data_IF_500137745171
#
_entry.id   IF_500137745171
#
_cell.length_a   1.000
_cell.length_b   1.000
_cell.length_c   1.000
_cell.angle_alpha   90.00
_cell.angle_beta   90.00
_cell.angle_gamma   90.00
#
_symmetry.space_group_name_H-M   'P 1'
#
loop_
_entity.id
_entity.type
_entity.pdbx_description
1 polymer ?
#
# COMPACT_ATOMS: atom_id res chain seq x y z
N UNK A 1 -20.79 43.89 -35.85
CA UNK A 1 -20.53 42.51 -36.29
C UNK A 1 -19.61 41.99 -34.73
N UNK A 2 -20.31 41.02 -34.50
CA UNK A 2 -20.55 40.87 -32.99
C UNK A 2 -19.76 39.21 -33.23
N UNK A 3 -18.48 39.26 -33.07
CA UNK A 3 -17.70 38.02 -33.11
C UNK A 3 -18.28 37.11 -31.40
N UNK A 4 -19.09 36.02 -31.67
CA UNK A 4 -19.32 35.14 -30.18
C UNK A 4 -18.35 33.98 -30.98
N UNK A 5 -17.31 34.49 -29.92
CA UNK A 5 -16.24 33.44 -29.95
C UNK A 5 -17.44 32.27 -28.51
N UNK A 6 -17.66 31.13 -29.28
CA UNK A 6 -18.26 30.02 -28.38
C UNK A 6 -17.29 29.36 -27.65
N UNK A 7 -16.62 29.83 -25.75
CA UNK A 7 -16.27 28.92 -24.97
C UNK A 7 -16.77 27.36 -24.96
N UNK A 8 -16.75 26.60 -25.32
CA UNK A 8 -17.32 25.33 -25.11
C UNK A 8 -17.22 25.06 -23.69
N UNK A 9 -18.29 24.25 -22.72
CA UNK A 9 -17.94 24.50 -21.18
C UNK A 9 -17.17 23.18 -21.15
N UNK A 10 -16.72 22.98 -20.23
CA UNK A 10 -15.93 22.00 -19.40
C UNK A 10 -16.74 20.60 -19.77
N UNK A 11 -18.07 20.61 -19.32
CA UNK A 11 -18.77 19.41 -19.64
C UNK A 11 -18.79 19.00 -21.29
N UNK A 12 -19.17 19.95 -22.36
CA UNK A 12 -19.21 19.88 -23.71
C UNK A 12 -17.59 19.07 -24.25
N UNK A 13 -16.44 19.30 -23.68
CA UNK A 13 -15.19 19.33 -23.88
C UNK A 13 -15.13 18.07 -22.98
N UNK A 14 -15.73 17.56 -21.77
CA UNK A 14 -15.61 15.75 -21.47
C UNK A 14 -16.60 14.93 -22.63
N UNK A 15 -17.41 15.28 -22.83
CA UNK A 15 -18.47 14.69 -23.98
C UNK A 15 -17.97 14.61 -25.18
N UNK A 16 -17.59 15.72 -25.61
CA UNK A 16 -16.21 15.09 -27.03
C UNK A 16 -15.39 14.16 -26.80
N UNK A 17 -14.52 14.49 -25.38
CA UNK A 17 -14.00 13.21 -25.44
C UNK A 17 -14.57 11.62 -25.33
N UNK A 18 -15.47 11.62 -24.32
CA UNK A 18 -16.03 10.74 -23.91
C UNK A 18 -16.47 9.65 -25.45
N UNK A 19 -16.94 10.47 -26.31
CA UNK A 19 -17.30 10.31 -27.73
C UNK A 19 -15.96 9.78 -29.08
N UNK A 20 -15.46 10.74 -28.62
CA UNK A 20 -13.52 10.30 -29.20
C UNK A 20 -13.28 8.76 -28.49
N UNK A 21 -13.91 8.62 -27.47
CA UNK A 21 -13.04 7.05 -27.04
C UNK A 21 -13.41 6.21 -27.41
N UNK A 22 -14.73 6.41 -28.11
CA UNK A 22 -15.72 5.24 -28.99
C UNK A 22 -15.24 5.06 -30.72
N UNK A 23 -14.28 5.91 -30.71
CA UNK A 23 -14.01 5.88 -32.34
C UNK A 23 -12.67 4.69 -32.28
N UNK A 24 -12.79 3.32 -32.98
CA UNK A 24 -11.60 3.02 -33.62
C UNK A 24 -10.97 3.46 -33.58
N UNK A 25 -9.60 2.98 -32.72
CA UNK A 25 -8.34 4.57 -33.03
C UNK A 25 -7.49 3.81 -34.03
N UNK A 26 -7.05 4.54 -34.88
CA UNK A 26 -6.16 4.65 -35.97
C UNK A 26 -4.99 3.82 -36.02
N UNK A 27 -4.21 3.22 -35.12
CA UNK A 27 -3.26 2.79 -34.62
C UNK A 27 -3.26 1.69 -36.00
N UNK A 28 -1.68 1.68 -36.63
CA UNK A 28 -0.88 0.54 -37.08
C UNK A 28 0.02 -0.01 -36.46
N UNK A 29 0.17 0.56 -35.53
CA UNK A 29 1.31 -0.35 -34.51
C UNK A 29 0.79 -1.07 -33.33
N UNK A 30 1.40 -2.61 -32.83
CA UNK A 30 0.95 -3.34 -32.31
C UNK A 30 0.53 -2.57 -30.63
N UNK A 31 -0.49 -2.12 -30.08
CA UNK A 31 -0.50 -2.32 -28.43
C UNK A 31 -1.88 -3.63 -28.55
N UNK A 32 -1.65 -3.45 -27.05
CA UNK A 32 -2.47 -4.53 -26.69
C UNK A 32 -2.80 -3.95 -25.39
N UNK A 33 -4.41 -3.96 -25.56
CA UNK A 33 -4.87 -2.77 -24.49
C UNK A 33 -4.00 -1.69 -24.13
N UNK A 34 -3.02 -1.32 -23.03
CA UNK A 34 -2.67 -0.06 -22.78
C UNK A 34 -1.32 -0.42 -22.63
N UNK A 35 -0.83 -1.33 -23.10
CA UNK A 35 0.80 -1.85 -22.79
C UNK A 35 1.41 -1.83 -24.67
N UNK A 36 2.77 -1.13 -25.07
CA UNK A 36 2.99 -1.65 -26.10
C UNK A 36 3.90 -3.36 -26.16
N UNK A 37 3.80 -3.46 -27.76
CA UNK A 37 3.68 -4.69 -27.67
C UNK A 37 6.14 -5.33 -27.50
N UNK A 38 6.34 -4.28 -27.02
CA UNK A 38 7.53 -4.52 -26.97
C UNK A 38 8.07 -4.67 -25.57
N UNK A 39 6.90 -4.37 -24.62
CA UNK A 39 7.14 -4.46 -23.56
C UNK A 39 7.33 -6.08 -23.02
N UNK A 40 6.65 -6.71 -23.58
CA UNK A 40 6.74 -8.33 -23.63
C UNK A 40 8.75 -8.43 -23.95
N UNK A 41 8.92 -8.15 -25.06
CA UNK A 41 10.55 -7.68 -24.92
C UNK A 41 11.56 -7.09 -24.48
N UNK A 42 10.82 -5.97 -23.55
CA UNK A 42 11.43 -5.64 -22.32
C UNK A 42 11.57 -6.50 -21.04
N UNK A 43 10.54 -7.17 -20.62
CA UNK A 43 10.30 -7.74 -19.41
C UNK A 43 11.08 -9.13 -19.85
N UNK A 44 11.21 -9.46 -20.63
CA UNK A 44 12.12 -11.23 -21.10
C UNK A 44 13.50 -11.02 -21.19
N UNK A 45 14.09 -9.29 -20.77
CA UNK A 45 15.24 -9.04 -20.61
C UNK A 45 15.55 -8.60 -19.53
N UNK A 46 14.68 -9.05 -18.35
CA UNK A 46 15.07 -8.86 -17.34
C UNK A 46 15.55 -9.69 -16.42
N UNK A 47 17.02 -9.61 -16.05
CA UNK A 47 17.69 -10.50 -15.34
C UNK A 47 17.55 -10.57 -13.92
N UNK A 48 17.17 -9.97 -13.46
CA UNK A 48 17.05 -9.02 -11.97
C UNK A 48 18.38 -9.28 -11.57
N UNK A 49 19.23 -8.65 -11.82
CA UNK A 49 20.51 -8.43 -10.90
C UNK A 49 21.08 -8.60 -9.88
N UNK A 50 19.82 -8.10 -9.06
CA UNK A 50 19.97 -7.41 -7.73
C UNK A 50 19.01 -8.30 -6.38
N UNK A 51 18.13 -9.63 -7.19
CA UNK A 51 17.45 -10.55 -6.58
C UNK A 51 18.94 -11.87 -6.09
N UNK A 52 18.08 -11.95 -4.89
CA UNK A 52 19.23 -13.20 -3.99
C UNK A 52 20.12 -13.64 -5.01
N UNK A 53 19.40 -14.92 -5.52
CA UNK A 53 19.46 -16.15 -6.20
C UNK A 53 20.74 -15.55 -7.76
N UNK A 54 20.55 -14.08 -7.89
CA UNK A 54 21.31 -14.02 -9.44
C UNK A 54 22.49 -12.97 -8.61
N UNK A 55 22.39 -12.06 -7.71
CA UNK A 55 23.02 -10.94 -7.36
C UNK A 55 24.73 -11.79 -7.14
N UNK A 56 24.91 -12.77 -7.03
CA UNK A 56 26.31 -13.17 -6.86
C UNK A 56 27.14 -12.61 -5.40
N UNK A 57 25.73 -12.24 -4.19
CA UNK A 57 26.44 -11.90 -3.13
C UNK A 57 26.12 -12.80 -2.04
N UNK A 58 27.25 -13.62 -1.82
CA UNK A 58 27.23 -14.34 -0.99
C UNK A 58 27.21 -14.44 0.40
N UNK A 59 26.80 -13.37 1.10
CA UNK A 59 26.71 -13.06 2.37
C UNK A 59 25.05 -12.23 2.49
N UNK A 60 24.22 -12.91 3.10
CA UNK A 60 22.77 -12.27 2.90
C UNK A 60 22.76 -11.26 3.67
N UNK A 61 23.29 -10.69 4.91
CA UNK A 61 23.25 -9.17 5.46
C UNK A 61 23.92 -8.48 4.40
N UNK A 62 24.85 -8.70 3.70
CA UNK A 62 25.24 -7.73 2.65
C UNK A 62 24.48 -7.18 1.34
N UNK A 63 23.71 -8.50 0.96
CA UNK A 63 22.79 -8.35 -0.10
C UNK A 63 21.57 -7.28 0.32
N UNK A 64 21.07 -7.46 1.25
CA UNK A 64 19.92 -6.84 2.13
C UNK A 64 19.98 -5.49 2.07
N UNK A 65 21.70 -4.83 2.44
CA UNK A 65 21.58 -3.95 2.48
C UNK A 65 21.73 -3.09 1.11
N UNK A 66 22.43 -3.64 0.23
CA UNK A 66 22.82 -3.25 -1.06
C UNK A 66 21.44 -3.19 -1.85
N UNK A 67 20.66 -4.17 -1.76
CA UNK A 67 18.90 -4.51 -2.22
C UNK A 67 17.93 -3.13 -1.37
N UNK A 68 18.13 -3.23 -0.58
CA UNK A 68 17.50 -2.13 0.03
C UNK A 68 18.03 -0.75 -0.04
N UNK A 69 19.00 -0.57 -0.52
CA UNK A 69 20.15 0.63 -0.85
C UNK A 69 19.19 0.98 -2.53
N UNK A 70 19.28 -0.08 -3.26
CA UNK A 70 18.99 -0.10 -4.80
C UNK A 70 17.11 0.42 -4.84
N UNK A 71 16.53 -0.20 -3.37
CA UNK A 71 14.81 0.43 -3.26
C UNK A 71 15.53 1.99 -3.37
N UNK A 72 15.92 2.50 -2.24
CA UNK A 72 15.86 3.69 -2.09
C UNK A 72 15.92 4.68 -3.18
N UNK A 73 17.37 4.26 -3.33
CA UNK A 73 18.20 4.88 -5.35
C UNK A 73 17.23 5.00 -6.21
N UNK A 74 15.71 4.25 -5.91
CA UNK A 74 14.99 4.06 -7.25
C UNK A 74 14.10 5.01 -6.80
N UNK A 75 13.51 5.23 -5.27
CA UNK A 75 12.63 6.55 -4.62
C UNK A 75 13.06 7.64 -4.78
N UNK A 76 12.56 8.55 -5.22
CA UNK A 76 12.58 10.25 -5.29
C UNK A 76 13.14 10.52 -4.38
N UNK A 77 13.05 11.96 -4.24
CA UNK A 77 13.19 12.52 -3.01
C UNK A 77 12.43 12.37 -1.68
N UNK A 78 12.81 12.28 -0.70
CA UNK A 78 12.35 11.67 0.31
C UNK A 78 11.72 13.57 1.09
N UNK A 79 10.60 13.13 1.65
CA UNK A 79 10.35 14.34 2.42
C UNK A 79 11.23 14.76 3.40
N UNK A 80 11.40 15.74 4.13
CA UNK A 80 12.77 15.81 4.91
C UNK A 80 12.08 15.53 6.04
N UNK A 81 12.71 14.88 7.16
CA UNK A 81 11.93 14.60 8.97
C UNK A 81 11.72 15.97 9.45
N UNK A 82 11.01 16.22 10.37
CA UNK A 82 10.48 17.21 11.38
C UNK A 82 11.70 17.32 12.12
N UNK A 83 12.35 18.91 12.30
CA UNK A 83 13.51 18.99 12.86
C UNK A 83 13.18 18.79 14.27
N UNK A 84 12.00 18.93 15.17
CA UNK A 84 12.01 18.43 16.61
C UNK A 84 10.71 17.27 16.98
N UNK A 85 11.40 16.02 16.06
CA UNK A 85 10.41 15.40 16.54
C UNK A 85 8.86 15.32 15.62
N UNK A 86 8.20 13.74 16.56
CA UNK A 86 7.15 14.05 15.46
C UNK A 86 6.09 14.26 16.29
N UNK A 87 5.46 15.70 16.13
CA UNK A 87 4.69 16.59 17.34
C UNK A 87 3.70 16.21 16.77
N UNK A 88 2.71 15.61 17.86
CA UNK A 88 0.76 15.67 17.28
C UNK A 88 0.22 16.71 17.95
N UNK A 89 -1.50 16.62 17.89
CA UNK A 89 -2.53 17.26 18.22
C UNK A 89 -3.34 16.38 18.27
N UNK A 90 -3.83 15.95 19.54
CA UNK A 90 -5.00 15.34 19.84
C UNK A 90 -6.23 16.35 18.92
N UNK A 91 -7.23 15.86 18.13
CA UNK A 91 -8.55 16.30 17.26
C UNK A 91 -9.52 15.85 18.46
N UNK A 92 -9.62 14.80 18.57
CA UNK A 92 -10.91 14.18 19.10
C UNK A 92 -10.55 13.06 19.77
N UNK A 93 -11.10 12.73 20.76
CA UNK A 93 -10.90 11.37 21.61
C UNK A 93 -11.97 10.92 21.87
N UNK A 94 -12.65 9.27 22.06
CA UNK A 94 -13.97 8.69 22.37
C UNK A 94 -13.21 7.36 22.82
N UNK A 95 -14.43 6.60 23.87
CA UNK A 95 -14.11 5.27 24.49
C UNK A 95 -15.07 4.57 23.46
N UNK A 96 -14.47 3.39 22.95
CA UNK A 96 -15.14 2.11 22.66
C UNK A 96 -14.65 1.04 23.50
N UNK A 97 -15.60 -0.11 23.28
CA UNK A 97 -15.76 -1.27 23.61
C UNK A 97 -14.39 -2.07 23.43
N UNK A 98 -13.63 -1.86 24.62
CA UNK A 98 -12.35 -2.25 25.03
C UNK A 98 -11.10 -1.83 24.70
N UNK A 99 -11.35 -0.20 24.12
CA UNK A 99 -10.28 0.64 23.39
C UNK A 99 -10.80 1.90 23.70
N UNK A 100 -9.47 2.92 23.61
CA UNK A 100 -9.96 4.43 23.08
C UNK A 100 -9.50 4.51 21.39
N UNK A 101 -9.92 5.72 21.17
CA UNK A 101 -9.86 5.89 19.77
C UNK A 101 -9.94 7.13 19.51
N UNK A 102 -8.74 7.82 18.88
CA UNK A 102 -7.97 8.86 19.16
C UNK A 102 -8.12 9.52 17.06
N UNK A 103 -8.49 11.00 16.94
CA UNK A 103 -8.02 11.27 15.87
C UNK A 103 -7.28 12.14 15.55
N UNK A 104 -6.03 12.34 15.44
CA UNK A 104 -4.75 13.20 15.79
C UNK A 104 -4.28 13.86 14.09
N UNK A 105 -3.51 15.13 14.59
CA UNK A 105 -2.75 15.26 13.74
C UNK A 105 -1.00 14.99 14.04
N UNK A 106 -0.19 14.47 12.76
CA UNK A 106 1.05 14.01 13.49
C UNK A 106 1.76 15.12 12.01
N UNK A 107 3.06 15.74 12.47
CA UNK A 107 4.17 15.99 11.56
C UNK A 107 4.82 15.21 11.50
N UNK A 108 4.69 14.41 10.44
CA UNK A 108 5.77 13.50 9.37
C UNK A 108 6.52 14.06 9.37
N UNK A 109 6.62 15.31 8.63
CA UNK A 109 8.13 16.00 7.65
C UNK A 109 7.39 18.05 8.43
N UNK A 110 9.20 18.35 7.88
CA UNK A 110 8.87 19.65 8.22
C UNK A 110 7.94 20.57 7.66
N UNK A 111 7.55 19.85 6.36
CA UNK A 111 6.36 20.79 5.28
C UNK A 111 4.81 20.25 5.49
N UNK A 112 4.52 19.10 6.26
CA UNK A 112 3.21 19.15 6.21
C UNK A 112 2.71 18.31 7.45
N UNK A 113 1.52 18.52 8.22
CA UNK A 113 1.20 17.20 9.72
C UNK A 113 0.17 16.31 8.23
N UNK A 114 -0.36 15.31 8.93
CA UNK A 114 -1.13 14.20 8.11
C UNK A 114 -2.24 13.75 9.80
N UNK A 115 -3.37 13.55 8.96
CA UNK A 115 -4.42 13.20 9.84
C UNK A 115 -4.18 11.74 10.12
N UNK A 116 -4.29 11.29 11.50
CA UNK A 116 -4.25 10.00 11.32
C UNK A 116 -5.14 9.55 12.92
N UNK A 117 -5.84 7.97 12.89
CA UNK A 117 -6.10 7.23 13.92
C UNK A 117 -5.40 7.01 14.37
N UNK A 118 -5.52 6.65 15.64
CA UNK A 118 -4.63 6.10 16.69
C UNK A 118 -5.95 5.10 17.65
N UNK A 119 -6.21 3.73 17.97
CA UNK A 119 -6.45 3.00 18.76
C UNK A 119 -5.49 2.65 19.68
N UNK A 120 -6.05 2.45 21.07
CA UNK A 120 -5.07 2.23 21.96
C UNK A 120 -5.81 0.97 22.80
N UNK A 121 -5.75 -0.29 22.95
CA UNK A 121 -6.16 -1.01 24.27
C UNK A 121 -6.62 -0.41 25.28
N UNK A 122 -7.72 -0.92 26.39
CA UNK A 122 -7.77 -1.16 27.61
C UNK A 122 -6.50 -1.80 28.43
N UNK A 123 -6.37 -1.29 29.39
CA UNK A 123 -5.53 -2.33 30.01
C UNK A 123 -3.92 -1.44 30.80
N UNK A 124 -2.82 -2.38 30.55
CA UNK A 124 -1.73 -1.77 31.52
C UNK A 124 -0.70 -2.04 30.46
N UNK A 125 -0.22 -1.26 29.43
CA UNK A 125 0.64 -1.38 27.97
C UNK A 125 1.66 -1.59 28.87
N UNK A 126 3.12 -1.49 28.12
CA UNK A 126 3.25 -1.66 26.41
C UNK A 126 2.47 -2.33 26.04
N UNK A 127 1.78 -2.37 24.44
CA UNK A 127 0.75 -3.16 23.97
C UNK A 127 1.72 -3.03 22.73
N UNK A 128 1.84 -4.60 22.37
CA UNK A 128 2.03 -4.33 20.88
C UNK A 128 1.03 -3.62 19.89
N UNK A 129 2.19 -3.30 18.36
CA UNK A 129 1.08 -2.16 17.53
C UNK A 129 1.50 -2.90 16.06
N UNK A 130 0.50 -2.45 15.72
CA UNK A 130 0.08 -2.37 14.46
C UNK A 130 -0.23 -1.30 13.33
N UNK A 131 0.86 -0.84 12.41
CA UNK A 131 0.41 0.02 11.42
C UNK A 131 -0.19 -0.37 10.25
N UNK A 132 -1.42 -0.32 10.17
CA UNK A 132 -2.44 -0.36 9.53
C UNK A 132 -2.66 0.53 8.48
N UNK A 133 -2.15 -0.04 7.28
CA UNK A 133 -2.36 0.77 5.78
C UNK A 133 -3.98 0.54 4.72
N UNK A 134 -4.17 1.30 4.87
CA UNK A 134 -5.71 1.84 3.72
C UNK A 134 -4.90 0.87 2.33
N UNK A 135 -6.15 0.30 1.42
CA UNK A 135 -6.23 0.07 0.25
C UNK A 135 -6.43 1.27 -0.58
N UNK A 136 -6.20 0.86 -1.80
CA UNK A 136 -6.66 1.58 -2.93
C UNK A 136 -8.30 1.88 -3.50
N UNK A 137 -8.35 1.04 -3.78
CA UNK A 137 -10.02 0.96 -4.17
C UNK A 137 -10.71 1.68 -5.43
N UNK A 138 -9.25 2.75 -5.76
CA UNK A 138 -10.22 3.83 -6.60
C UNK A 138 -10.88 4.68 -5.98
N UNK A 139 -11.40 4.52 -4.49
CA UNK A 139 -12.23 5.33 -3.60
C UNK A 139 -11.57 6.37 -2.91
N UNK A 140 -10.83 7.91 -3.46
CA UNK A 140 -10.30 8.61 -2.77
C UNK A 140 -10.72 9.60 -1.91
N UNK A 141 -12.40 9.16 -1.48
CA UNK A 141 -12.69 10.21 -0.18
C UNK A 141 -12.44 9.69 1.05
N UNK A 142 -12.54 8.26 1.24
CA UNK A 142 -12.11 7.88 2.36
C UNK A 142 -10.28 7.34 2.51
N UNK A 143 -10.30 7.33 3.62
CA UNK A 143 -8.67 6.98 3.58
C UNK A 143 -8.58 5.99 4.62
N UNK A 144 -8.00 5.74 5.88
CA UNK A 144 -7.76 5.39 7.22
C UNK A 144 -9.40 4.74 7.90
N UNK A 145 -10.69 5.30 7.34
CA UNK A 145 -11.74 5.17 7.61
C UNK A 145 -12.62 3.94 6.70
N UNK A 146 -11.76 3.22 5.76
CA UNK A 146 -11.30 2.06 5.19
C UNK A 146 -11.46 1.19 6.03
N UNK A 147 -10.72 1.27 7.21
CA UNK A 147 -10.15 0.15 8.10
C UNK A 147 -10.76 0.05 9.41
N UNK A 148 -10.96 1.44 9.66
CA UNK A 148 -10.95 1.54 11.47
C UNK A 148 -12.80 2.49 11.01
N UNK A 149 -13.66 1.91 12.11
CA UNK A 149 -14.67 2.82 11.65
C UNK A 149 -14.58 4.21 12.48
N UNK A 150 -15.37 4.82 11.41
CA UNK A 150 -15.15 6.56 11.43
C UNK A 150 -15.18 7.36 12.82
N UNK A 151 -14.64 8.51 13.81
CA UNK A 151 -15.28 8.31 14.70
C UNK A 151 -16.13 9.61 14.63
N UNK A 152 -17.00 9.84 15.97
CA UNK A 152 -18.14 10.42 16.07
C UNK A 152 -17.96 11.97 15.61
N UNK A 153 -16.76 12.05 15.04
CA UNK A 153 -16.24 13.72 15.12
C UNK A 153 -16.28 14.15 13.22
N UNK A 154 -16.32 12.85 12.74
CA UNK A 154 -16.70 12.70 10.74
C UNK A 154 -17.72 13.21 10.56
N UNK A 155 -18.07 13.77 9.33
CA UNK A 155 -18.93 14.09 8.83
C UNK A 155 -20.31 13.15 8.50
N UNK A 156 -21.35 13.33 8.21
CA UNK A 156 -22.69 12.17 7.90
C UNK A 156 -22.02 11.58 6.38
N UNK A 157 -20.85 11.97 5.57
CA UNK A 157 -20.60 11.33 3.88
C UNK A 157 -19.82 10.47 4.39
N UNK A 158 -18.87 10.56 5.36
CA UNK A 158 -17.51 10.12 5.79
C UNK A 158 -18.05 8.50 6.37
N UNK A 159 -19.02 8.90 7.06
CA UNK A 159 -19.87 7.73 7.60
C UNK A 159 -20.39 6.93 7.16
N UNK A 160 -21.44 7.04 5.78
CA UNK A 160 -21.74 6.58 5.12
C UNK A 160 -20.88 5.67 3.71
N UNK A 161 -19.87 6.76 3.36
CA UNK A 161 -18.95 5.89 2.61
C UNK A 161 -18.31 4.88 3.02
N UNK A 162 -17.54 5.22 4.17
CA UNK A 162 -16.81 3.82 4.94
C UNK A 162 -18.04 2.70 5.58
N UNK A 163 -19.17 3.07 5.66
CA UNK A 163 -20.00 1.63 5.79
C UNK A 163 -20.43 1.10 4.99
N UNK A 164 -20.77 1.62 3.73
CA UNK A 164 -20.63 1.17 2.16
C UNK A 164 -19.08 0.13 1.79
N UNK A 165 -17.91 1.18 1.97
CA UNK A 165 -16.58 0.42 1.70
C UNK A 165 -16.46 -0.99 2.67
N UNK A 166 -17.15 -0.98 3.69
CA UNK A 166 -17.02 -2.11 4.87
C UNK A 166 -17.35 -3.42 4.12
N UNK A 167 -18.38 -3.51 3.42
CA UNK A 167 -19.02 -4.75 2.61
C UNK A 167 -17.71 -5.57 1.65
N UNK A 168 -16.04 -4.52 1.63
CA UNK A 168 -15.02 -5.43 1.00
C UNK A 168 -14.19 -6.26 2.09
N UNK A 169 -14.82 -5.60 3.20
CA UNK A 169 -14.21 -6.45 4.93
C UNK A 169 -15.58 -7.58 5.40
N UNK A 170 -16.58 -7.73 4.91
CA UNK A 170 -16.97 -8.87 5.44
C UNK A 170 -17.85 -8.27 6.70
N UNK A 171 -18.48 -6.77 6.73
CA UNK A 171 -18.88 -5.89 7.98
C UNK A 171 -18.19 -6.09 9.19
N UNK A 172 -16.70 -5.90 8.84
CA UNK A 172 -16.17 -5.50 9.94
C UNK A 172 -14.29 -5.07 9.68
N UNK A 173 -14.55 -3.63 10.71
CA UNK A 173 -13.13 -3.12 10.49
C UNK A 173 -12.32 -3.55 11.13
N UNK A 174 -11.28 -4.12 10.47
CA UNK A 174 -9.99 -4.50 10.91
C UNK A 174 -9.27 -4.11 11.74
N UNK A 175 -8.55 -2.73 11.73
CA UNK A 175 -8.70 -1.57 12.76
C UNK A 175 -9.04 -1.82 14.63
N UNK A 176 -10.39 -1.74 14.32
CA UNK A 176 -11.37 -2.33 15.78
C UNK A 176 -11.32 -3.55 15.81
N UNK A 177 -11.38 -4.35 14.83
CA UNK A 177 -10.86 -5.66 15.42
C UNK A 177 -9.50 -5.98 16.29
N UNK A 178 -8.57 -5.42 15.81
CA UNK A 178 -7.05 -5.47 15.79
C UNK A 178 -7.19 -4.48 17.23
N UNK A 179 -7.82 -3.62 18.03
CA UNK A 179 -7.41 -3.02 18.82
C UNK A 179 -8.71 -3.86 19.80
N UNK A 180 -9.72 -4.23 19.45
CA UNK A 180 -10.17 -5.14 20.80
C UNK A 180 -9.56 -6.73 21.47
N UNK A 181 -8.31 -6.49 20.21
CA UNK A 181 -7.30 -7.84 20.71
C UNK A 181 -6.51 -7.82 21.17
N UNK A 182 -5.96 -6.19 21.50
CA UNK A 182 -4.82 -6.13 22.43
C UNK A 182 -3.83 -5.46 21.48
N UNK A 183 -3.61 -5.08 20.89
CA UNK A 183 -3.17 -4.08 19.85
C UNK A 183 -3.50 -2.32 19.79
N UNK A 184 -2.13 -1.68 19.91
CA UNK A 184 -2.31 -0.46 19.29
C UNK A 184 -2.42 -0.61 17.82
N UNK A 185 -3.28 0.44 17.13
CA UNK A 185 -3.52 0.38 16.21
C UNK A 185 -3.26 1.63 16.11
N UNK A 186 -2.21 2.14 14.77
CA UNK A 186 -2.17 3.41 14.01
C UNK A 186 -2.76 2.95 12.39
N UNK A 187 -3.23 4.70 11.79
CA UNK A 187 -3.45 4.39 10.64
C UNK A 187 -3.69 5.78 9.62
N UNK A 188 -2.82 6.10 8.97
CA UNK A 188 -2.98 7.63 8.51
C UNK A 188 -3.38 7.33 6.98
N UNK A 189 -4.06 8.56 6.96
CA UNK A 189 -4.63 8.61 4.91
C UNK A 189 -3.13 8.72 4.59
N UNK A 190 -2.85 8.37 3.42
CA UNK A 190 -2.01 7.64 2.25
C UNK A 190 -2.15 9.54 1.33
N UNK A 191 -0.89 10.17 0.79
CA UNK A 191 -0.91 11.01 0.07
C UNK A 191 -2.32 10.82 -0.95
N UNK A 192 -3.01 11.78 -1.38
CA UNK A 192 -4.57 11.73 -2.45
C UNK A 192 -5.57 11.36 -1.63
N UNK A 193 -5.64 10.30 -0.44
CA UNK A 193 -6.79 9.77 -0.33
C UNK A 193 -7.31 10.54 1.25
N UNK A 194 -8.40 9.97 1.77
CA UNK A 194 -9.43 11.01 2.53
C UNK A 194 -9.13 12.75 3.08
N UNK A 195 -8.58 13.30 3.76
CA UNK A 195 -8.26 14.29 4.71
C UNK A 195 -6.89 14.81 3.78
N UNK A 196 -6.05 13.72 2.79
CA UNK A 196 -5.13 14.76 2.30
C UNK A 196 -5.70 14.75 0.70
N UNK A 197 -6.66 14.46 0.55
CA UNK A 197 -7.72 14.44 -0.83
C UNK A 197 -7.56 16.02 -1.57
N UNK A 198 -7.87 16.16 -2.47
CA UNK A 198 -7.77 17.52 -3.40
C UNK A 198 -9.07 18.35 -2.81
N UNK A 199 -9.33 19.63 -2.78
CA UNK A 199 -10.06 20.49 -2.18
C UNK A 199 -11.38 20.17 -3.30
N UNK A 200 -11.38 20.34 -4.93
CA UNK A 200 -11.92 20.05 -5.22
C UNK A 200 -12.95 18.84 -5.86
N UNK A 201 -12.68 17.68 -4.59
CA UNK A 201 -12.96 16.45 -4.53
C UNK A 201 -12.03 15.44 -5.58
N UNK A 202 -12.25 13.98 -5.24
CA UNK A 202 -11.62 13.07 -5.72
C UNK A 202 -12.11 13.10 -7.37
N UNK A 203 -10.79 12.91 -7.70
CA UNK A 203 -11.29 12.57 -9.12
C UNK A 203 -9.79 11.68 -10.19
N UNK A 204 -10.62 10.69 -10.53
CA UNK A 204 -9.45 9.77 -10.83
C UNK A 204 -8.56 10.38 -11.81
N UNK A 205 -8.67 11.26 -12.69
CA UNK A 205 -7.79 11.94 -13.83
C UNK A 205 -7.09 12.82 -13.62
N UNK A 206 -7.52 13.93 -12.19
CA UNK A 206 -6.68 14.45 -11.55
C UNK A 206 -5.58 13.90 -10.57
N UNK A 207 -5.85 12.75 -10.43
CA UNK A 207 -5.35 11.73 -9.25
C UNK A 207 -3.74 11.92 -10.32
N UNK A 208 -3.95 10.60 -11.46
CA UNK A 208 -3.07 10.63 -12.36
C UNK A 208 -2.21 11.90 -13.00
N UNK A 209 -3.18 13.27 -13.02
CA UNK A 209 -2.01 14.13 -13.48
C UNK A 209 -1.15 14.64 -12.56
N UNK A 210 -1.73 14.93 -11.21
CA UNK A 210 -0.77 15.26 -9.88
C UNK A 210 0.58 14.51 -9.51
N UNK A 211 0.22 13.12 -10.04
CA UNK A 211 1.12 11.99 -9.64
C UNK A 211 2.53 12.09 -11.20
N UNK A 212 2.27 12.54 -12.20
CA UNK A 212 2.50 12.92 -13.07
C UNK A 212 3.42 14.18 -13.01
N UNK A 213 2.78 15.32 -12.45
CA UNK A 213 3.40 16.56 -11.90
C UNK A 213 4.69 16.20 -11.01
N UNK A 214 4.04 15.67 -9.83
CA UNK A 214 5.11 15.46 -9.15
C UNK A 214 6.28 14.96 -9.94
N UNK A 215 6.65 13.73 -10.46
CA UNK A 215 7.49 13.36 -10.88
C UNK A 215 8.47 13.96 -11.84
N UNK A 216 7.84 15.31 -12.52
CA UNK A 216 8.54 16.45 -13.06
C UNK A 216 9.74 17.14 -11.73
N UNK A 217 9.57 17.00 -10.65
CA UNK A 217 10.18 17.76 -9.93
C UNK A 217 11.00 16.48 -8.89
N UNK A 218 10.94 15.11 -9.19
CA UNK A 218 11.98 14.51 -8.49
C UNK A 218 10.67 13.95 -7.14
N UNK A 219 9.39 13.51 -7.28
CA UNK A 219 8.61 13.45 -6.12
C UNK A 219 8.08 11.94 -7.29
N UNK A 220 8.30 11.18 -6.68
CA UNK A 220 6.88 9.73 -6.93
C UNK A 220 6.05 9.69 -5.78
N UNK A 221 4.62 9.26 -6.18
CA UNK A 221 3.66 9.53 -5.45
C UNK A 221 4.23 8.00 -4.53
N UNK A 222 3.98 6.74 -5.34
CA UNK A 222 4.61 5.34 -4.39
C UNK A 222 5.42 5.80 -3.30
N UNK A 223 6.73 6.01 -3.43
CA UNK A 223 7.85 6.83 -2.65
C UNK A 223 7.39 7.60 -1.64
N UNK A 224 6.58 8.79 -1.82
CA UNK A 224 6.00 9.76 -0.27
C UNK A 224 5.14 8.91 -0.11
N UNK A 225 4.47 8.04 -0.04
CA UNK A 225 3.70 6.90 0.86
C UNK A 225 4.46 6.11 1.33
N UNK A 226 5.41 5.12 0.97
CA UNK A 226 6.56 4.59 1.41
C UNK A 226 7.06 5.12 2.76
N UNK A 227 7.39 6.52 2.33
CA UNK A 227 8.21 7.53 3.50
C UNK A 227 7.45 7.96 4.26
N UNK A 228 6.12 8.15 3.87
CA UNK A 228 5.11 8.56 5.77
C UNK A 228 5.23 6.74 5.91
N UNK A 229 4.72 5.68 5.45
CA UNK A 229 4.10 4.86 6.16
C UNK A 229 6.14 4.33 7.35
N UNK A 230 6.91 4.72 6.65
CA UNK A 230 8.31 4.54 7.15
C UNK A 230 8.16 5.45 8.72
N UNK A 231 7.87 7.04 8.29
CA UNK A 231 7.55 8.11 9.65
C UNK A 231 6.45 7.23 10.01
N UNK A 232 5.56 7.07 9.99
CA UNK A 232 4.09 6.83 11.01
C UNK A 232 4.53 5.34 11.92
N UNK A 233 5.47 4.66 10.95
CA UNK A 233 6.01 3.40 11.97
C UNK A 233 6.97 3.80 12.96
N UNK A 234 7.72 4.64 12.51
CA UNK A 234 9.02 5.70 13.52
C UNK A 234 8.41 6.25 14.64
N UNK A 235 7.33 6.62 14.55
CA UNK A 235 5.92 7.85 15.49
C UNK A 235 5.86 6.55 15.94
N UNK A 236 4.83 5.46 15.71
CA UNK A 236 4.20 4.27 16.63
C UNK A 236 5.53 3.91 17.58
N UNK A 237 6.52 3.83 16.75
CA UNK A 237 7.63 3.74 18.06
C UNK A 237 7.85 3.89 19.12
N UNK A 238 7.48 5.30 19.07
CA UNK A 238 8.30 6.23 20.16
C UNK A 238 6.95 6.67 21.16
N UNK A 239 5.17 5.91 21.12
CA UNK A 239 4.80 6.11 21.81
C UNK A 239 4.56 5.33 23.32
N UNK A 240 4.28 5.89 24.65
CA UNK A 240 4.18 5.12 25.67
C UNK A 240 3.62 4.35 25.70
N UNK A 241 2.53 4.19 24.99
CA UNK A 241 1.58 2.93 24.84
C UNK A 241 2.22 1.66 24.26
N UNK A 242 3.32 1.67 23.94
CA UNK A 242 3.56 0.47 22.18
C UNK A 242 4.83 0.22 22.92
N UNK A 243 5.06 -1.30 22.75
CA UNK A 243 6.25 -2.12 22.88
C UNK A 243 6.78 -1.66 21.53
N UNK A 244 8.01 -1.05 21.67
CA UNK A 244 8.53 -0.78 20.24
C UNK A 244 9.33 -1.75 19.90
N UNK A 245 9.79 -3.09 20.39
CA UNK A 245 10.07 -4.44 20.30
C UNK A 245 9.24 -5.37 19.36
N UNK A 246 7.76 -5.13 19.38
CA UNK A 246 6.78 -5.49 18.91
C UNK A 246 6.12 -4.78 18.05
N UNK A 247 6.01 -4.13 16.86
CA UNK A 247 5.72 -3.66 15.84
C UNK A 247 5.25 -4.53 14.67
N UNK A 248 3.64 -4.91 14.15
CA UNK A 248 3.57 -5.19 12.80
C UNK A 248 3.24 -4.48 11.64
N UNK A 249 2.66 -4.58 10.36
CA UNK A 249 2.26 -3.96 9.86
C UNK A 249 1.12 -4.68 8.91
N UNK A 250 0.04 -4.40 7.96
CA UNK A 250 -0.91 -4.61 7.64
C UNK A 250 -1.90 -4.02 6.85
N UNK A 251 -2.44 -4.42 5.30
CA UNK A 251 -3.29 -4.30 5.02
C UNK A 251 -3.94 -4.82 4.05
N UNK A 252 -4.81 -4.35 3.21
CA UNK A 252 -5.09 -5.20 2.04
C UNK A 252 -5.27 -4.30 0.69
N UNK A 253 -4.98 -5.00 -0.42
CA UNK A 253 -4.55 -4.78 -1.71
C UNK A 253 -3.70 -3.40 -1.63
N UNK A 254 -3.51 -2.56 -2.07
CA UNK A 254 -2.61 -1.45 -2.14
C UNK A 254 -2.07 -1.17 -0.83
N UNK A 255 -2.77 -1.44 0.57
CA UNK A 255 -2.42 -1.70 2.00
C UNK A 255 -1.71 -3.07 2.15
N UNK A 256 -1.68 -3.53 1.36
CA UNK A 256 -0.76 -5.32 1.32
C UNK A 256 0.73 -4.51 0.80
N UNK A 257 0.46 -4.03 -0.57
CA UNK A 257 1.72 -3.37 -1.20
C UNK A 257 2.71 -2.53 -0.26
N UNK A 258 1.59 -1.53 0.56
CA UNK A 258 2.81 -0.82 1.04
C UNK A 258 3.05 -1.76 2.51
N UNK A 259 2.36 -2.42 2.81
CA UNK A 259 2.46 -3.34 4.34
C UNK A 259 4.14 -4.27 4.32
N UNK A 260 3.91 -5.07 2.88
CA UNK A 260 5.45 -5.57 2.68
C UNK A 260 6.41 -5.33 2.30
N UNK A 261 6.38 -3.52 1.52
CA UNK A 261 7.40 -2.76 1.15
C UNK A 261 8.12 -2.12 2.22
N UNK A 262 7.30 -1.82 3.57
CA UNK A 262 7.37 -1.63 4.74
C UNK A 262 8.38 -2.63 5.64
N UNK A 263 7.77 -3.61 5.17
CA UNK A 263 8.69 -4.72 6.09
C UNK A 263 10.51 -4.83 5.30
N UNK A 264 10.06 -5.03 4.08
CA UNK A 264 11.46 -4.59 3.50
C UNK A 264 12.14 -3.79 3.75
N UNK A 265 11.70 -2.71 4.10
CA UNK A 265 12.89 -0.76 4.46
C UNK A 265 12.89 -0.04 5.31
N UNK A 266 11.88 -1.26 6.74
CA UNK A 266 12.21 -0.56 8.51
C UNK A 266 12.06 -1.73 8.84
N UNK A 267 13.46 -1.21 9.23
CA UNK A 267 13.63 -2.48 10.96
C UNK A 267 12.85 -2.37 11.83
N UNK A 268 11.86 -1.02 12.01
CA UNK A 268 10.88 -1.62 13.50
C UNK A 268 10.09 -2.25 12.74
N UNK A 269 9.45 -2.99 11.99
CA UNK A 269 8.69 -3.96 11.69
C UNK A 269 9.03 -4.87 12.14
N UNK A 270 8.44 -5.97 12.96
CA UNK A 270 9.10 -7.49 12.92
C UNK A 270 8.06 -8.59 12.70
N UNK A 271 7.03 -8.70 11.83
CA UNK A 271 6.13 -9.12 11.37
C UNK A 271 5.06 -8.41 10.26
N UNK A 272 5.06 -8.97 9.32
CA UNK A 272 4.15 -8.46 8.50
C UNK A 272 3.12 -9.24 7.74
N UNK A 273 1.97 -8.77 7.59
CA UNK A 273 0.87 -9.66 6.80
C UNK A 273 -0.06 -8.74 5.59
N UNK A 274 0.25 -9.74 4.68
CA UNK A 274 -1.04 -8.73 2.91
C UNK A 274 -1.67 -9.69 2.59
N UNK A 275 -2.84 -8.85 2.65
CA UNK A 275 -3.88 -9.81 1.59
C UNK A 275 -4.42 -8.93 0.17
N UNK A 276 -4.15 -10.26 -0.51
CA UNK A 276 -4.33 -9.70 -1.44
C UNK A 276 -3.51 -8.58 -2.62
N UNK A 277 -2.18 -8.54 -2.39
CA UNK A 277 -1.32 -8.45 -3.16
C UNK A 277 0.05 -9.02 -3.15
N UNK A 278 0.38 -10.03 -3.79
CA UNK A 278 1.58 -10.42 -4.51
C UNK A 278 1.94 -11.17 -5.65
N UNK A 279 1.99 -10.57 -6.30
CA UNK A 279 2.31 -11.47 -7.75
C UNK A 279 3.85 -10.88 -8.72
N UNK A 280 4.44 -11.67 -9.78
CA UNK A 280 5.30 -11.44 -10.82
C UNK A 280 5.21 -10.18 -11.25
N UNK A 281 5.38 -9.63 -11.76
CA UNK A 281 5.14 -8.38 -13.09
C UNK A 281 5.10 -8.99 -14.49
N UNK A 282 6.29 -10.04 -14.67
CA UNK A 282 6.13 -10.34 -16.04
C UNK A 282 4.76 -10.99 -16.30
N UNK A 283 4.31 -12.02 -15.28
CA UNK A 283 3.00 -12.23 -15.27
C UNK A 283 1.69 -11.70 -15.02
N UNK A 284 1.73 -10.57 -14.39
CA UNK A 284 0.72 -9.53 -14.21
C UNK A 284 0.77 -8.11 -15.66
N UNK A 285 1.64 -7.74 -16.18
CA UNK A 285 1.59 -7.13 -16.94
C UNK A 285 1.95 -7.57 -18.34
N UNK A 286 1.87 -8.86 -18.74
CA UNK A 286 2.22 -9.54 -19.84
C UNK A 286 0.81 -9.10 -20.58
N UNK A 287 0.81 -9.85 -21.89
CA UNK A 287 -0.27 -9.10 -22.96
C UNK A 287 -1.41 -10.52 -22.56
N UNK A 288 -1.13 -11.87 -22.23
CA UNK A 288 -2.05 -12.28 -21.71
C UNK A 288 -2.62 -11.75 -20.37
N UNK A 289 -2.31 -11.32 -19.91
CA UNK A 289 -2.85 -10.99 -18.43
C UNK A 289 -2.67 -9.07 -18.15
N UNK A 290 -2.37 -8.51 -19.43
CA UNK A 290 -2.78 -6.85 -19.06
C UNK A 290 -4.03 -6.57 -19.07
N UNK A 291 -4.01 -5.39 -18.07
CA UNK A 291 -4.80 -4.84 -16.95
C UNK A 291 -5.02 -3.62 -17.75
N UNK A 292 -5.74 -3.14 -18.03
CA UNK A 292 -6.19 -1.33 -17.86
C UNK A 292 -5.86 -0.55 -16.66
N UNK A 293 -6.33 -1.05 -15.30
CA UNK A 293 -5.62 -0.61 -14.21
C UNK A 293 -4.76 -1.28 -13.47
N UNK A 294 -3.62 -0.68 -12.81
CA UNK A 294 -3.18 -1.45 -11.99
C UNK A 294 -2.62 -0.70 -10.83
N UNK A 295 -3.39 0.11 -10.04
CA UNK A 295 -3.06 0.88 -9.05
C UNK A 295 -2.24 1.96 -9.45
N UNK A 296 -2.08 2.54 -11.16
CA UNK A 296 -1.13 3.23 -11.09
C UNK A 296 0.47 3.96 -10.39
N UNK A 297 0.33 5.49 -10.35
CA UNK A 297 1.54 5.51 -9.50
C UNK A 297 1.97 5.15 -8.27
N UNK A 298 0.52 4.67 -7.44
CA UNK A 298 0.55 4.41 -6.30
C UNK A 298 1.09 3.14 -5.82
N UNK A 299 1.59 2.52 -7.16
CA UNK A 299 2.06 1.00 -6.93
C UNK A 299 3.24 0.88 -7.34
N UNK A 300 4.03 2.02 -7.64
CA UNK A 300 5.42 1.95 -8.90
C UNK A 300 6.32 2.82 -8.39
N UNK A 301 7.68 2.45 -8.46
CA UNK A 301 9.08 2.54 -8.39
C UNK A 301 9.81 3.01 -10.02
N UNK A 302 10.07 4.09 -10.59
CA UNK A 302 10.44 4.66 -11.62
C UNK A 302 12.10 3.67 -11.68
N UNK A 303 11.88 2.58 -12.67
CA UNK A 303 13.20 1.30 -13.07
C UNK A 303 13.38 0.40 -12.31
N UNK A 304 13.04 -0.27 -11.01
CA UNK A 304 13.35 -0.85 -9.72
C UNK A 304 13.13 -2.28 -10.53
N UNK A 305 11.51 -2.46 -11.53
CA UNK A 305 11.58 -3.39 -12.40
C UNK A 305 13.11 -4.20 -13.12
N UNK A 306 14.23 -3.17 -13.13
CA UNK A 306 15.69 -3.41 -13.37
C UNK A 306 16.41 -4.30 -13.34
N UNK A 307 16.05 -4.11 -11.21
CA UNK A 307 17.17 -4.91 -10.71
C UNK A 307 16.06 -5.92 -9.77
N UNK A 308 15.01 -5.62 -9.58
CA UNK A 308 14.21 -6.73 -8.47
C UNK A 308 13.07 -6.22 -9.04
N UNK A 309 12.08 -7.92 -9.06
CA UNK A 309 11.09 -7.52 -9.50
C UNK A 309 10.50 -7.65 -7.73
N UNK A 310 8.85 -7.77 -7.41
CA UNK A 310 7.86 -7.85 -6.08
C UNK A 310 8.23 -8.42 -5.23
N UNK A 311 8.59 -9.84 -6.12
CA UNK A 311 8.88 -11.05 -4.62
C UNK A 311 10.26 -10.72 -4.10
N UNK A 312 11.23 -10.35 -4.66
CA UNK A 312 12.66 -10.48 -4.83
C UNK A 312 12.39 -8.75 -3.57
N UNK A 313 11.83 -8.04 -3.94
CA UNK A 313 11.90 -6.76 -2.63
C UNK A 313 11.56 -7.50 -1.73
N UNK A 314 10.15 -8.12 -1.63
CA UNK A 314 9.78 -8.55 -0.28
C UNK A 314 10.57 -9.29 0.35
N UNK A 315 11.45 -10.28 -0.18
CA UNK A 315 12.50 -10.72 0.33
C UNK A 315 13.58 -10.07 1.15
N UNK A 316 13.78 -9.08 0.62
CA UNK A 316 14.51 -8.27 1.83
C UNK A 316 13.99 -8.43 2.98
N UNK A 317 12.72 -8.29 3.38
CA UNK A 317 12.60 -8.65 4.60
C UNK A 317 12.69 -9.99 5.38
N UNK A 318 13.15 -10.76 4.61
CA UNK A 318 14.19 -12.31 5.31
C UNK A 318 15.06 -11.95 6.49
N UNK A 319 15.19 -12.87 7.63
CA UNK A 319 14.48 -13.84 7.87
C UNK A 319 12.76 -13.70 8.89
N UNK A 320 12.24 -12.02 8.89
CA UNK A 320 10.96 -11.80 9.21
C UNK A 320 10.00 -12.67 9.21
N UNK A 321 8.95 -12.71 10.09
CA UNK A 321 7.59 -13.37 9.81
C UNK A 321 7.16 -12.45 8.92
N UNK A 322 6.27 -13.48 7.92
CA UNK A 322 5.42 -12.64 6.54
C UNK A 322 4.69 -13.46 6.30
N UNK A 323 3.15 -13.03 6.41
CA UNK A 323 1.82 -13.97 6.15
C UNK A 323 1.54 -12.94 4.29
N UNK A 324 1.41 -13.81 3.48
CA UNK A 324 0.65 -13.10 2.49
C UNK A 324 -0.38 -14.57 2.00
N UNK A 325 -1.76 -14.00 1.94
CA UNK A 325 -2.69 -14.08 1.79
C UNK A 325 -3.19 -13.86 0.06
N UNK A 326 -3.42 -14.82 -0.65
CA UNK A 326 -3.71 -14.11 -2.23
C UNK A 326 -5.03 -15.31 -2.58
N UNK A 327 -5.91 -14.44 -3.45
CA UNK A 327 -7.10 -14.63 -3.69
C UNK A 327 -7.03 -15.67 -5.47
N UNK A 328 -7.72 -17.01 -5.87
CA UNK A 328 -7.95 -17.50 -6.80
C UNK A 328 -8.42 -17.28 -7.83
N UNK A 329 -9.57 -16.17 -7.36
CA UNK A 329 -11.01 -15.57 -8.32
C UNK A 329 -10.53 -13.97 -8.14
N UNK A 330 -9.14 -13.77 -7.83
CA UNK A 330 -9.13 -12.42 -7.98
C UNK A 330 -8.38 -11.95 -9.65
N UNK A 331 -9.24 -11.13 -10.11
CA UNK A 331 -8.97 -10.39 -10.91
C UNK A 331 -7.72 -9.66 -11.44
N UNK A 332 -6.97 -9.26 -10.53
CA UNK A 332 -6.29 -8.15 -10.48
C UNK A 332 -4.38 -9.05 -10.33
N UNK A 333 -4.80 -10.07 -10.10
CA UNK A 333 -3.27 -10.73 -10.01
C UNK A 333 -3.92 -12.24 -10.21
N UNK A 334 -2.68 -12.37 -11.38
CA UNK A 334 -3.16 -13.86 -11.76
C UNK A 334 -2.04 -15.02 -11.47
N UNK A 335 -3.15 -16.25 -11.01
CA UNK A 335 -2.39 -16.94 -10.30
C UNK A 335 -1.39 -17.65 -10.47
N UNK A 336 -0.94 -17.88 -11.73
CA UNK A 336 0.82 -18.17 -12.22
C UNK A 336 1.72 -17.14 -11.49
N UNK A 337 1.30 -15.84 -11.36
CA UNK A 337 2.13 -14.88 -11.21
C UNK A 337 1.90 -14.99 -9.95
N UNK A 338 1.12 -15.13 -8.78
CA UNK A 338 1.42 -15.35 -7.72
C UNK A 338 2.16 -16.75 -7.04
N UNK A 339 1.73 -17.57 -7.42
CA UNK A 339 2.75 -19.34 -7.09
C UNK A 339 4.06 -18.99 -7.45
N UNK A 340 4.40 -18.28 -8.63
CA UNK A 340 5.66 -18.16 -9.55
C UNK A 340 6.38 -16.72 -8.19
N UNK A 341 5.65 -15.57 -7.53
CA UNK A 341 6.01 -15.00 -6.48
C UNK A 341 6.32 -15.71 -5.03
N UNK A 342 5.34 -16.60 -4.75
CA UNK A 342 5.65 -17.18 -3.81
C UNK A 342 7.06 -18.18 -3.35
N UNK A 343 6.85 -19.33 -4.63
CA UNK A 343 8.26 -20.02 -4.77
C UNK A 343 9.60 -19.04 -4.87
N UNK A 344 9.53 -17.52 -5.23
CA UNK A 344 10.83 -17.41 -5.40
C UNK A 344 10.67 -16.96 -3.91
N UNK A 345 10.17 -16.33 -3.06
CA UNK A 345 10.48 -15.73 -1.67
C UNK A 345 10.43 -17.04 -0.75
N UNK A 346 9.84 -18.14 -0.87
CA UNK A 346 10.07 -19.83 -0.50
C UNK A 346 11.65 -20.39 -0.42
N UNK A 347 11.91 -19.97 -1.91
CA UNK A 347 13.33 -20.04 -1.71
C UNK A 347 14.49 -19.16 -1.18
N UNK A 348 13.96 -17.73 -1.06
CA UNK A 348 15.03 -17.04 0.08
C UNK A 348 14.97 -17.24 1.27
N UNK A 349 13.53 -17.24 1.87
CA UNK A 349 13.82 -18.14 3.55
C UNK A 349 14.21 -19.04 3.15
N UNK A 350 13.89 -20.38 2.94
CA UNK A 350 14.35 -21.85 2.84
C UNK A 350 16.19 -20.90 2.86
N UNK A 351 16.60 -20.49 2.08
CA UNK A 351 18.25 -20.01 2.00
C UNK A 351 18.69 -19.81 3.32
N UNK A 352 18.36 -19.16 4.54
CA UNK A 352 18.58 -18.64 5.48
C UNK A 352 17.68 -19.41 6.58
N UNK A 353 17.61 -21.09 6.29
CA UNK A 353 17.10 -21.54 7.21
C UNK A 353 15.48 -20.44 7.83
N UNK A 354 14.91 -20.36 7.42
CA UNK A 354 13.68 -19.28 8.24
C UNK A 354 12.42 -19.86 7.28
N UNK A 355 12.16 -21.20 6.60
CA UNK A 355 10.81 -21.07 5.61
C UNK A 355 9.46 -21.20 6.78
N UNK A 356 9.84 -21.35 8.42
CA UNK A 356 8.82 -21.43 9.27
C UNK A 356 8.30 -19.78 9.47
N UNK A 357 9.24 -19.07 9.17
CA UNK A 357 8.59 -17.70 8.88
C UNK A 357 8.07 -16.85 7.82
N UNK A 358 7.42 -17.37 6.30
CA UNK A 358 6.81 -17.33 5.14
C UNK A 358 6.08 -18.28 5.68
N UNK A 359 4.32 -17.39 5.41
CA UNK A 359 3.20 -18.09 5.32
C UNK A 359 2.72 -17.88 4.04
N UNK A 360 2.54 -18.12 2.99
CA UNK A 360 2.03 -17.94 1.75
C UNK A 360 0.56 -18.84 1.46
N UNK A 361 -0.82 -18.06 0.89
CA UNK A 361 -1.54 -19.18 1.04
C UNK A 361 -2.65 -18.57 -0.28
N UNK A 362 -2.98 -19.21 -0.67
CA UNK A 362 -4.17 -19.00 -2.02
C UNK A 362 -5.40 -19.54 -1.47
N UNK A 363 -6.01 -19.02 -1.75
CA UNK A 363 -7.44 -19.39 -1.28
C UNK A 363 -8.67 -18.86 -2.54
N UNK A 364 -9.69 -19.78 -2.43
CA UNK A 364 -10.70 -19.58 -3.39
C UNK A 364 -11.33 -18.41 -2.92
N UNK A 365 -10.99 -17.13 -2.73
CA UNK A 365 -11.85 -15.98 -3.05
C UNK A 365 -11.46 -14.86 -4.05
N UNK A 366 -12.38 -13.97 -3.77
CA UNK A 366 -12.05 -12.93 -4.63
C UNK A 366 -10.95 -11.41 -4.14
N UNK A 367 -11.13 -10.13 -4.96
CA UNK A 367 -10.32 -9.57 -4.22
C UNK A 367 -10.79 -9.12 -2.98
N UNK A 368 -10.83 -9.22 -1.86
CA UNK A 368 -11.23 -8.99 -0.42
C UNK A 368 -10.88 -9.46 0.64
N UNK A 369 -10.80 -8.65 2.00
CA UNK A 369 -10.46 -8.86 3.13
C UNK A 369 -11.40 -9.33 4.24
N UNK A 370 -12.43 -10.19 3.75
CA UNK A 370 -13.28 -10.54 4.72
C UNK A 370 -12.65 -11.07 5.86
N UNK A 371 -13.61 -11.80 6.53
CA UNK A 371 -13.58 -12.10 7.94
C UNK A 371 -12.78 -12.85 8.50
N UNK A 372 -12.79 -13.95 7.24
CA UNK A 372 -11.98 -15.47 7.53
C UNK A 372 -10.09 -14.76 7.43
N UNK A 373 -9.90 -14.02 6.26
CA UNK A 373 -8.44 -13.46 6.11
C UNK A 373 -8.37 -12.56 7.89
N UNK A 374 -8.99 -11.76 7.79
CA UNK A 374 -9.00 -10.64 8.98
C UNK A 374 -8.78 -11.63 10.45
N UNK A 375 -9.51 -12.70 10.93
CA UNK A 375 -9.26 -13.60 11.66
C UNK A 375 -7.87 -14.11 11.45
N UNK A 376 -7.35 -14.69 10.20
CA UNK A 376 -6.20 -15.10 10.36
C UNK A 376 -4.80 -14.28 10.43
N UNK A 377 -5.23 -13.19 10.30
CA UNK A 377 -4.29 -12.19 10.43
C UNK A 377 -3.59 -11.66 11.39
N UNK A 378 -4.52 -11.95 12.17
CA UNK A 378 -4.47 -11.71 14.04
C UNK A 378 -4.19 -13.19 14.63
N UNK A 379 -4.14 -14.08 14.01
CA UNK A 379 -3.67 -15.50 14.25
C UNK A 379 -2.40 -15.36 14.58
N UNK A 380 -1.92 -14.66 13.17
CA UNK A 380 -0.75 -14.64 12.50
C UNK A 380 0.27 -13.67 13.53
N UNK A 381 -0.69 -12.05 14.03
CA UNK A 381 0.11 -11.29 14.75
C UNK A 381 0.24 -11.72 16.51
N UNK A 382 -0.77 -13.07 16.90
CA UNK A 382 -0.77 -13.30 18.15
C UNK A 382 0.45 -14.28 17.87
N UNK A 383 1.16 -15.15 17.24
CA UNK A 383 2.10 -15.78 16.67
C UNK A 383 3.05 -15.06 16.95
N UNK A 384 3.56 -14.28 16.48
CA UNK A 384 4.71 -13.37 15.65
C UNK A 384 5.02 -12.07 16.89
N UNK A 385 3.86 -11.25 17.82
CA UNK A 385 4.33 -9.99 18.24
C UNK A 385 3.13 -10.65 19.82
#
# INVERSE_FOLDING_TARGET
MLLCSSFATAQERERSNSTRSLQKGRAKYEFQRNLPVYADSLIAHFDYPLAWENSGIKKFAKWKKVARQKVFDCMLMPPPPPADGYQTKVLYEEQRDGYKARKIEIRLSQYYTVPAYVLIPEGKGPFPAINLLHDHGAHLYIGKEKMIRPLACEDAEVMKDAEEWLAGYEGQFLGDYLAQNGYVVFSADAPMWGERGQKEGPRRDRYDMIAGNMMMYGIDLSAWMTYDDIAGTEFLAQMPEVDASRIGCTGWSMGAYRAWMLAALSDRITASASVCWMVTTDEQMSFKYSRTENGGFANCFPGLRRWMDYPHIASIACPKPMLFINGKQDKLFPVPGVEKAFAIMHNVWQSQNADTNLETELWDIPHSCGLKAQKRVLEFFKKHL
#
